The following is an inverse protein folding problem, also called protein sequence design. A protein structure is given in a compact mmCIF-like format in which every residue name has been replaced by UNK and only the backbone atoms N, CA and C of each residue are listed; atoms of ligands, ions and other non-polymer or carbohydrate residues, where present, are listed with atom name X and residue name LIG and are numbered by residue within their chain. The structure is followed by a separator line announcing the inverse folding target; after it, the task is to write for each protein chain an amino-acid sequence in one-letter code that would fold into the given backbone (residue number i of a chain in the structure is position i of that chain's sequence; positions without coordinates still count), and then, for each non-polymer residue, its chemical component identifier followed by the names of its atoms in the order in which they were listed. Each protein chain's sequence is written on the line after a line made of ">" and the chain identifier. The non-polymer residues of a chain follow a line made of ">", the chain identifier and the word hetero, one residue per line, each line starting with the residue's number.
data_IF_579509347739
#
_entry.id   IF_579509347739
#
_cell.length_a   1.000
_cell.length_b   1.000
_cell.length_c   1.000
_cell.angle_alpha   90.00
_cell.angle_beta   90.00
_cell.angle_gamma   90.00
#
_symmetry.space_group_name_H-M   'P 1'
#
loop_
_entity.id
_entity.type
_entity.pdbx_description
1 polymer ?
#
# COMPACT_ATOMS: atom_id res chain seq x y z
N UNK A 1 -33.97 19.60 16.45
CA UNK A 1 -33.08 20.11 15.15
C UNK A 1 -31.36 19.58 15.36
N UNK A 2 -31.29 18.47 15.09
CA UNK A 2 -30.31 17.77 15.17
C UNK A 2 -29.12 18.06 13.92
N UNK A 3 -28.40 19.12 14.16
CA UNK A 3 -27.12 19.55 13.55
C UNK A 3 -26.63 18.35 13.02
N UNK A 4 -26.46 18.17 11.86
CA UNK A 4 -25.69 17.42 10.79
C UNK A 4 -24.18 17.59 11.10
N UNK A 5 -23.60 17.26 12.02
CA UNK A 5 -22.08 17.56 12.09
C UNK A 5 -21.19 17.17 10.40
N UNK A 6 -21.33 18.50 9.50
CA UNK A 6 -20.51 18.10 8.32
C UNK A 6 -19.08 17.74 8.71
N UNK A 7 -18.74 16.49 8.41
CA UNK A 7 -17.38 15.85 8.34
C UNK A 7 -16.52 17.26 7.15
N UNK A 8 -15.90 18.15 8.05
CA UNK A 8 -15.41 18.92 7.40
C UNK A 8 -13.84 18.33 5.89
N UNK A 9 -14.14 18.07 5.07
CA UNK A 9 -13.54 17.40 4.08
C UNK A 9 -12.24 18.81 3.47
N UNK A 10 -11.17 19.11 4.81
CA UNK A 10 -10.13 19.99 4.37
C UNK A 10 -9.30 19.20 4.08
N UNK A 11 -9.27 19.23 2.77
CA UNK A 11 -8.47 19.00 1.79
C UNK A 11 -8.60 19.19 0.05
N UNK A 12 -7.85 20.36 -0.06
CA UNK A 12 -8.36 20.21 -1.60
C UNK A 12 -8.62 19.81 -2.36
N UNK A 13 -8.92 19.44 -3.27
CA UNK A 13 -9.05 18.29 -4.23
C UNK A 13 -8.18 17.98 -5.44
N UNK A 14 -7.26 17.68 -5.52
CA UNK A 14 -5.43 17.20 -5.82
C UNK A 14 -5.95 16.09 -6.52
N UNK A 15 -6.25 15.73 -7.76
CA UNK A 15 -6.66 14.93 -8.35
C UNK A 15 -5.47 13.43 -8.48
N UNK A 16 -6.01 12.71 -8.03
CA UNK A 16 -4.81 11.62 -8.00
C UNK A 16 -4.34 11.16 -9.25
N UNK A 17 -5.10 11.01 -10.50
CA UNK A 17 -5.32 10.68 -11.77
C UNK A 17 -3.96 11.43 -12.84
N UNK A 18 -4.12 12.35 -12.35
CA UNK A 18 -2.88 13.43 -13.00
C UNK A 18 -2.06 13.83 -12.42
N UNK A 19 -1.99 13.69 -10.92
CA UNK A 19 -0.45 14.25 -10.12
C UNK A 19 0.68 13.50 -10.65
N UNK A 20 1.88 14.10 -10.61
CA UNK A 20 3.17 13.52 -10.45
C UNK A 20 3.47 12.90 -8.75
N UNK A 21 4.36 11.90 -9.38
CA UNK A 21 5.29 11.60 -7.76
C UNK A 21 5.41 12.16 -7.06
N UNK A 22 6.45 13.24 -7.42
CA UNK A 22 6.81 14.59 -6.69
C UNK A 22 5.60 15.26 -5.50
N UNK A 23 4.36 14.99 -6.26
CA UNK A 23 3.64 16.20 -6.11
C UNK A 23 2.80 14.78 -4.93
N UNK A 24 2.80 13.81 -5.10
CA UNK A 24 2.16 12.74 -3.84
C UNK A 24 3.12 13.05 -2.98
N UNK A 25 4.21 13.26 -2.35
CA UNK A 25 4.95 13.17 -1.07
C UNK A 25 4.39 14.69 -0.68
N UNK A 26 4.33 15.71 -1.14
CA UNK A 26 3.60 17.07 -0.38
C UNK A 26 2.65 16.71 -0.07
N UNK A 27 1.14 15.55 -0.49
CA UNK A 27 0.10 15.75 -0.09
C UNK A 27 -0.09 14.13 0.94
N UNK A 28 1.26 14.02 1.46
CA UNK A 28 1.47 12.78 2.45
C UNK A 28 0.76 13.14 3.61
N UNK A 29 -0.42 12.89 4.53
CA UNK A 29 -0.70 13.54 5.80
C UNK A 29 -0.53 12.29 6.46
N UNK A 30 -0.72 10.89 6.09
CA UNK A 30 -0.72 9.77 7.01
C UNK A 30 0.26 8.94 6.52
N UNK A 31 1.42 8.58 7.77
CA UNK A 31 2.80 7.54 7.17
C UNK A 31 2.45 6.24 7.89
N UNK A 32 2.35 5.06 7.09
CA UNK A 32 1.49 3.66 8.30
C UNK A 32 2.94 3.37 7.48
N UNK A 33 3.57 2.91 8.49
CA UNK A 33 5.23 2.25 8.66
C UNK A 33 4.57 0.29 8.90
N UNK A 34 5.47 -0.34 8.17
CA UNK A 34 5.25 -2.03 8.13
C UNK A 34 5.33 -2.41 9.62
N UNK A 35 4.84 -3.75 9.74
CA UNK A 35 5.26 -4.08 11.17
C UNK A 35 6.88 -4.99 11.11
N UNK A 36 7.26 -4.69 12.29
CA UNK A 36 8.83 -5.25 12.73
C UNK A 36 8.18 -7.08 12.64
N UNK A 37 8.86 -7.64 11.81
CA UNK A 37 8.41 -9.06 11.62
C UNK A 37 8.94 -9.47 12.94
N UNK A 38 8.77 -10.84 13.59
CA UNK A 38 9.94 -11.63 14.47
C UNK A 38 11.02 -12.19 13.54
N UNK A 39 11.65 -12.66 14.33
CA UNK A 39 13.02 -12.97 13.73
C UNK A 39 12.68 -14.42 13.17
N UNK A 40 13.29 -14.64 11.89
CA UNK A 40 13.70 -15.70 11.19
C UNK A 40 12.24 -15.90 10.77
N UNK A 41 11.42 -15.48 10.32
CA UNK A 41 9.81 -15.61 10.11
C UNK A 41 10.22 -15.66 8.20
N UNK A 42 9.84 -16.90 7.95
CA UNK A 42 9.79 -17.73 6.27
C UNK A 42 8.89 -16.74 5.31
N UNK A 43 7.64 -16.14 6.00
CA UNK A 43 6.82 -15.28 4.92
C UNK A 43 6.79 -14.17 5.52
N UNK A 44 7.64 -12.82 5.07
CA UNK A 44 8.58 -11.64 5.88
C UNK A 44 7.39 -11.31 4.93
N UNK A 45 6.62 -10.93 3.61
CA UNK A 45 5.68 -10.13 3.19
C UNK A 45 4.40 -10.23 4.42
N UNK A 46 3.67 -11.16 4.44
CA UNK A 46 2.94 -11.94 5.69
C UNK A 46 2.76 -10.87 7.03
N UNK A 47 4.51 -11.20 7.46
CA UNK A 47 4.58 -10.38 8.80
C UNK A 47 4.54 -9.54 8.51
N UNK A 48 4.88 -8.28 7.38
CA UNK A 48 5.34 -6.98 8.02
C UNK A 48 3.75 -6.06 7.62
N UNK A 49 2.45 -7.17 7.18
CA UNK A 49 1.43 -6.25 6.74
C UNK A 49 0.86 -5.09 8.08
N UNK A 50 0.89 -4.22 7.84
CA UNK A 50 0.14 -3.24 8.64
C UNK A 50 -1.26 -3.37 9.59
N UNK A 51 -1.47 -3.16 10.65
CA UNK A 51 -2.64 -3.35 11.66
C UNK A 51 -3.92 -3.30 11.13
N UNK A 52 -3.80 -2.22 10.06
CA UNK A 52 -4.78 -1.74 9.30
C UNK A 52 -5.41 -2.46 8.29
N UNK A 53 -4.85 -3.34 8.13
CA UNK A 53 -4.77 -4.35 6.72
C UNK A 53 -4.93 -5.53 7.18
N UNK A 54 -5.61 -6.67 6.31
CA UNK A 54 -5.76 -7.66 6.23
C UNK A 54 -5.96 -8.57 4.95
N UNK A 55 -5.07 -9.99 4.52
CA UNK A 55 -4.97 -10.89 3.34
C UNK A 55 -6.24 -11.41 3.90
N UNK A 56 -7.06 -11.21 2.37
CA UNK A 56 -8.31 -12.39 2.40
C UNK A 56 -8.34 -12.39 0.29
N UNK A 57 -9.00 -13.62 0.18
CA UNK A 57 -9.60 -14.03 -1.64
C UNK A 57 -9.76 -12.58 -1.66
N UNK A 58 -9.11 -12.66 -3.13
CA UNK A 58 -9.43 -11.58 -4.26
C UNK A 58 -10.62 -11.19 -4.81
N UNK A 59 -11.26 -10.03 -4.67
CA UNK A 59 -12.54 -9.93 -5.35
C UNK A 59 -11.84 -9.66 -6.98
N UNK A 60 -10.97 -9.15 -7.80
CA UNK A 60 -10.72 -8.88 -8.77
C UNK A 60 -9.78 -10.75 -9.66
N UNK A 61 -9.70 -10.96 -9.07
CA UNK A 61 -8.83 -12.11 -8.99
C UNK A 61 -9.34 -13.61 -8.50
N UNK A 62 -9.65 -14.37 -9.17
CA UNK A 62 -9.83 -15.95 -8.92
C UNK A 62 -8.50 -16.45 -8.43
N UNK A 63 -8.91 -16.96 -7.08
CA UNK A 63 -7.60 -18.54 -6.75
C UNK A 63 -6.25 -16.96 -6.35
N UNK A 64 -6.17 -15.81 -5.87
CA UNK A 64 -5.45 -15.23 -5.15
C UNK A 64 -5.23 -14.55 -3.92
N UNK A 65 -4.68 -14.16 -3.11
CA UNK A 65 -4.95 -13.33 -1.79
C UNK A 65 -4.79 -11.60 -2.56
N UNK A 66 -5.78 -10.70 -1.66
CA UNK A 66 -6.07 -9.77 -1.99
C UNK A 66 -5.69 -8.99 -0.48
N UNK A 67 -5.13 -7.39 -0.96
CA UNK A 67 -5.12 -6.91 0.19
C UNK A 67 -6.35 -6.03 0.65
N UNK A 68 -6.88 -6.11 2.09
CA UNK A 68 -8.42 -5.35 2.30
C UNK A 68 -7.59 -4.32 3.77
N UNK A 69 -8.67 -3.51 3.84
CA UNK A 69 -8.91 -2.64 4.98
C UNK A 69 -9.36 -3.03 5.89
N UNK A 70 -8.83 -3.12 7.13
CA UNK A 70 -9.73 -3.42 8.60
C UNK A 70 -10.82 -1.82 9.17
N UNK A 71 -10.10 -1.02 8.64
CA UNK A 71 -10.56 -0.02 9.13
C UNK A 71 -10.49 1.55 7.92
N UNK A 72 -11.31 2.54 8.07
CA UNK A 72 -11.10 3.15 7.08
C UNK A 72 -10.02 4.27 7.66
N UNK A 73 -9.35 4.36 6.20
CA UNK A 73 -7.87 5.06 5.83
C UNK A 73 -8.10 5.97 4.90
N UNK A 74 -7.66 7.06 5.76
CA UNK A 74 -7.77 8.61 5.65
C UNK A 74 -6.72 8.83 3.98
N UNK A 75 -7.32 9.71 3.22
CA UNK A 75 -7.16 10.02 2.43
C UNK A 75 -5.49 10.60 2.23
N UNK A 76 -4.76 10.55 1.68
CA UNK A 76 -3.28 11.11 1.87
C UNK A 76 -2.37 10.05 3.26
N UNK A 77 -3.03 9.04 3.06
CA UNK A 77 -2.44 7.92 3.81
C UNK A 77 -1.37 7.52 2.77
N UNK A 78 0.16 7.33 3.27
CA UNK A 78 1.25 6.67 2.58
C UNK A 78 1.17 5.47 3.29
N UNK A 79 1.78 4.29 2.56
CA UNK A 79 2.39 2.99 2.74
C UNK A 79 3.49 2.56 2.11
N UNK A 80 4.48 1.56 2.48
CA UNK A 80 5.98 1.51 2.27
C UNK A 80 6.64 2.31 2.86
N UNK A 81 8.23 2.21 2.38
CA UNK A 81 8.73 1.69 0.35
C UNK A 81 7.97 0.36 0.02
N UNK A 82 7.81 0.42 -1.51
CA UNK A 82 8.48 -1.34 -1.63
C UNK A 82 9.56 -1.98 -1.50
N UNK A 83 9.41 -3.30 -0.53
CA UNK A 83 10.56 -4.02 -0.39
C UNK A 83 10.50 -5.36 -0.83
N UNK A 84 11.65 -5.44 -1.93
CA UNK A 84 11.49 -7.07 -2.35
C UNK A 84 13.04 -7.30 -3.01
N UNK A 85 13.58 -7.98 -4.04
CA UNK A 85 14.80 -7.87 -4.36
C UNK A 85 15.19 -7.27 -5.66
N UNK A 86 15.82 -6.56 -5.48
CA UNK A 86 16.68 -5.21 -6.30
C UNK A 86 17.63 -6.31 -7.71
N UNK A 87 17.21 -6.50 -8.72
CA UNK A 87 17.77 -6.91 -9.96
C UNK A 87 18.16 -5.81 -10.97
N UNK A 88 19.63 -5.87 -10.90
CA UNK A 88 19.72 -4.97 -12.47
C UNK A 88 19.29 -5.59 -13.74
N UNK A 89 19.46 -4.37 -14.86
CA UNK A 89 18.89 -4.81 -15.83
C UNK A 89 19.38 -6.35 -16.96
N UNK A 90 21.00 -6.66 -15.93
CA UNK A 90 21.22 -7.83 -16.86
C UNK A 90 21.71 -9.00 -15.88
N UNK A 91 21.25 -8.76 -14.49
CA UNK A 91 21.22 -9.85 -13.81
C UNK A 91 19.99 -10.60 -13.13
N UNK A 92 18.93 -9.68 -14.09
CA UNK A 92 17.33 -10.27 -13.90
C UNK A 92 17.82 -12.15 -14.10
N UNK A 93 17.51 -13.12 -13.43
CA UNK A 93 17.37 -14.56 -13.52
C UNK A 93 16.42 -14.72 -14.26
N UNK A 94 16.09 -15.36 -15.67
CA UNK A 94 15.68 -16.54 -17.06
C UNK A 94 14.26 -16.67 -16.20
N UNK A 95 14.61 -17.24 -14.82
CA UNK A 95 13.42 -18.09 -14.12
C UNK A 95 12.64 -17.57 -13.42
N UNK A 96 12.72 -15.97 -13.25
CA UNK A 96 12.31 -14.38 -12.16
C UNK A 96 10.89 -14.27 -12.97
N UNK A 97 9.60 -14.28 -11.94
CA UNK A 97 8.54 -14.57 -12.14
C UNK A 97 8.29 -12.98 -12.37
N UNK A 98 8.31 -12.22 -13.22
CA UNK A 98 8.38 -10.84 -14.06
C UNK A 98 7.01 -10.49 -13.69
N UNK A 99 5.85 -10.74 -13.13
CA UNK A 99 4.69 -10.80 -12.36
C UNK A 99 4.32 -9.34 -11.33
N UNK A 100 5.99 -9.55 -10.25
CA UNK A 100 5.78 -8.91 -9.08
C UNK A 100 6.96 -8.02 -9.38
N UNK A 101 7.39 -7.59 -10.53
CA UNK A 101 8.24 -6.32 -10.74
C UNK A 101 7.66 -5.40 -10.36
N UNK A 102 8.50 -4.19 -10.14
CA UNK A 102 8.54 -2.75 -10.45
C UNK A 102 9.44 -1.97 -10.86
N UNK A 103 9.41 -0.76 -11.38
CA UNK A 103 10.88 0.25 -12.17
C UNK A 103 10.42 1.44 -11.64
#
# INVERSE_FOLDING_TARGET
>A
MVEESEGVDGGGSWDPANTKEEEFEKHAVYIVLDQTPPPNVANKAEATLPRNLVLRPSQALSDVMGVWSTSYIPRGTRFGPLVGEVYSKNEVPATANRKYFWR
#
